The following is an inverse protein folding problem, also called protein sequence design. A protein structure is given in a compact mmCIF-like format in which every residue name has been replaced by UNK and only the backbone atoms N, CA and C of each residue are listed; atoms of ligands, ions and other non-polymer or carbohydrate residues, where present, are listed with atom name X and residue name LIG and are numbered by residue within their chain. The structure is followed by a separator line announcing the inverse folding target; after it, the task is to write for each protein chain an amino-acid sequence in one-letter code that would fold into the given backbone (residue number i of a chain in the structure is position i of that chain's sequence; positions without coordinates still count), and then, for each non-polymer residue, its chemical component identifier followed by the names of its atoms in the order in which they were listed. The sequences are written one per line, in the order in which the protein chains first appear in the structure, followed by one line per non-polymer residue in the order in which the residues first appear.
data_IF_296493910651
#
_entry.id   IF_296493910651
#
_cell.length_a   1.000
_cell.length_b   1.000
_cell.length_c   1.000
_cell.angle_alpha   90.00
_cell.angle_beta   90.00
_cell.angle_gamma   90.00
#
_symmetry.space_group_name_H-M   'P 1'
#
loop_
_entity.id
_entity.type
_entity.pdbx_description
1 polymer ?
#
# COMPACT_ATOMS: atom_id res chain seq x y z
N UNK A 1 -19.08 -32.45 11.67
CA UNK A 1 -19.39 -31.47 12.68
C UNK A 1 -17.83 -30.84 13.12
N UNK A 2 -17.72 -29.60 12.78
CA UNK A 2 -16.66 -28.77 13.17
C UNK A 2 -16.87 -27.89 13.87
N UNK A 3 -16.47 -27.55 15.17
CA UNK A 3 -16.25 -26.81 16.13
C UNK A 3 -14.93 -25.86 15.69
N UNK A 4 -15.00 -24.63 15.21
CA UNK A 4 -13.72 -23.71 14.92
C UNK A 4 -13.98 -22.83 16.39
N UNK A 5 -13.05 -23.06 17.41
CA UNK A 5 -12.77 -22.47 18.52
C UNK A 5 -11.63 -20.90 18.40
N UNK A 6 -13.03 -19.86 18.11
CA UNK A 6 -12.55 -18.59 18.46
C UNK A 6 -11.62 -18.39 19.55
N UNK A 7 -10.42 -18.65 19.13
CA UNK A 7 -9.40 -18.19 20.10
C UNK A 7 -9.06 -16.55 20.22
N UNK A 8 -9.96 -15.90 20.73
CA UNK A 8 -9.51 -14.32 20.85
C UNK A 8 -8.06 -13.76 21.81
N UNK A 9 -7.58 -13.54 21.24
CA UNK A 9 -6.24 -13.16 22.06
C UNK A 9 -6.70 -12.43 23.39
N UNK A 10 -6.15 -12.65 24.64
CA UNK A 10 -6.48 -12.09 26.18
C UNK A 10 -6.30 -10.37 26.11
N UNK A 11 -7.09 -9.97 26.81
CA UNK A 11 -6.99 -8.41 26.95
C UNK A 11 -5.37 -8.28 27.44
N UNK A 12 -4.90 -8.39 27.89
CA UNK A 12 -3.31 -8.24 28.49
C UNK A 12 -2.49 -7.90 27.46
N UNK A 13 -2.82 -8.72 26.36
CA UNK A 13 -1.72 -8.66 24.81
C UNK A 13 -2.37 -7.82 23.89
N UNK A 14 -3.33 -6.92 24.61
CA UNK A 14 -3.67 -5.75 23.86
C UNK A 14 -2.86 -4.90 24.44
N UNK A 15 -2.83 -4.95 25.42
CA UNK A 15 -2.38 -3.70 26.73
C UNK A 15 -1.20 -3.68 26.41
N UNK A 16 -0.48 -4.68 26.20
CA UNK A 16 1.34 -4.98 25.97
C UNK A 16 1.67 -4.02 24.80
N UNK A 17 0.63 -4.30 23.39
CA UNK A 17 0.82 -4.26 22.41
C UNK A 17 0.54 -2.28 22.13
N UNK A 18 -0.38 -2.40 22.86
CA UNK A 18 -0.92 -0.63 23.14
C UNK A 18 0.69 0.31 23.83
N UNK A 19 1.18 -0.51 24.40
CA UNK A 19 2.12 0.10 25.49
C UNK A 19 3.47 0.10 24.63
N UNK A 20 4.00 -0.88 23.83
CA UNK A 20 5.32 -0.76 23.32
C UNK A 20 4.48 -0.29 21.99
N UNK A 21 3.26 -0.17 21.25
CA UNK A 21 3.16 0.98 20.05
C UNK A 21 2.93 2.21 20.99
N UNK A 22 2.78 2.73 22.11
CA UNK A 22 3.08 3.77 22.63
C UNK A 22 3.95 4.30 22.68
N UNK A 23 5.12 3.74 22.69
CA UNK A 23 6.46 4.20 22.69
C UNK A 23 6.91 4.40 21.52
N UNK A 24 6.67 3.83 20.71
CA UNK A 24 6.95 4.07 18.85
C UNK A 24 6.31 5.66 18.92
N UNK A 25 4.85 5.59 19.12
CA UNK A 25 4.30 6.58 18.84
C UNK A 25 4.87 7.74 19.34
N UNK A 26 5.49 7.91 20.71
CA UNK A 26 6.22 9.12 21.40
C UNK A 26 7.55 9.12 20.46
N UNK A 27 8.14 8.40 19.44
CA UNK A 27 9.49 8.73 19.04
C UNK A 27 8.75 9.31 17.25
N UNK A 28 7.79 8.71 17.16
CA UNK A 28 6.98 9.66 15.94
C UNK A 28 6.28 10.73 16.12
N UNK A 29 7.13 12.19 15.17
CA UNK A 29 7.20 13.50 15.49
C UNK A 29 5.28 14.20 15.81
N UNK A 30 5.16 15.11 17.04
CA UNK A 30 3.94 15.37 17.48
C UNK A 30 3.12 14.67 16.30
N UNK A 31 2.08 13.57 16.54
CA UNK A 31 1.17 13.21 16.06
C UNK A 31 0.25 14.71 15.52
N UNK A 32 -0.07 15.43 14.57
CA UNK A 32 -0.80 16.46 14.59
C UNK A 32 -2.17 16.62 15.54
N UNK A 33 -2.42 17.04 16.48
CA UNK A 33 -3.42 17.18 17.35
C UNK A 33 -3.92 18.27 16.51
N UNK A 34 -4.67 17.84 15.75
CA UNK A 34 -5.86 18.40 14.84
C UNK A 34 -6.77 19.17 16.02
N UNK A 35 -7.26 21.08 16.20
CA UNK A 35 -7.59 21.20 17.06
C UNK A 35 -9.02 21.39 17.15
N UNK A 36 -9.63 20.70 16.22
CA UNK A 36 -10.87 20.74 16.07
C UNK A 36 -11.42 21.62 15.42
N UNK A 37 -11.09 23.12 15.09
CA UNK A 37 -11.67 24.62 15.51
C UNK A 37 -12.31 24.30 14.04
N UNK A 38 -11.24 23.65 13.04
CA UNK A 38 -12.05 23.56 11.57
C UNK A 38 -11.65 22.52 10.72
N UNK A 39 -12.77 21.44 10.06
CA UNK A 39 -12.19 20.55 9.40
C UNK A 39 -11.26 20.63 8.29
N UNK A 40 -10.15 20.06 8.03
CA UNK A 40 -9.18 20.24 6.71
C UNK A 40 -9.70 19.96 5.39
N UNK A 41 -10.90 19.70 5.25
CA UNK A 41 -11.80 19.00 4.23
C UNK A 41 -12.97 19.43 4.30
N UNK A 42 -14.19 19.93 3.55
CA UNK A 42 -15.39 20.16 3.62
C UNK A 42 -16.20 18.74 3.53
N UNK A 43 -15.41 18.25 2.58
CA UNK A 43 -16.21 16.56 2.05
C UNK A 43 -15.07 15.85 1.66
N UNK A 44 -15.08 14.58 1.91
CA UNK A 44 -14.42 13.54 1.49
C UNK A 44 -15.01 12.50 0.68
N UNK A 45 -14.74 12.28 -0.33
CA UNK A 45 -15.40 10.69 -0.99
C UNK A 45 -14.19 10.20 -1.12
N UNK A 46 -15.00 8.42 -0.95
CA UNK A 46 -13.77 7.44 -1.50
C UNK A 46 -14.44 6.71 -2.04
N UNK A 47 -13.83 6.41 -3.46
CA UNK A 47 -14.38 5.47 -4.39
C UNK A 47 -13.76 4.11 -4.52
N UNK A 48 -14.42 2.86 -3.99
CA UNK A 48 -13.91 1.68 -3.61
C UNK A 48 -13.70 1.80 -2.08
N UNK A 49 -14.33 0.57 -1.43
CA UNK A 49 -14.32 0.39 0.04
C UNK A 49 -13.88 -0.82 0.12
N UNK A 50 -12.84 -1.20 -0.65
CA UNK A 50 -11.96 -2.40 -0.01
C UNK A 50 -11.04 -2.48 0.93
N UNK A 51 -9.84 -3.05 1.48
CA UNK A 51 -9.31 -3.51 2.52
C UNK A 51 -8.05 -2.01 2.68
N UNK A 52 -7.68 -1.61 1.46
CA UNK A 52 -7.11 -0.41 1.20
C UNK A 52 -7.80 0.92 1.79
N UNK A 53 -9.04 1.00 1.13
CA UNK A 53 -9.61 2.44 1.28
C UNK A 53 -10.34 2.42 3.07
N UNK A 54 -10.47 1.10 3.67
CA UNK A 54 -11.02 0.96 4.93
C UNK A 54 -9.80 0.93 5.77
N UNK A 55 -8.32 0.97 5.70
CA UNK A 55 -6.97 1.02 6.09
C UNK A 55 -6.75 2.24 6.03
N UNK A 56 -7.53 3.33 5.13
CA UNK A 56 -7.26 4.73 5.32
C UNK A 56 -8.17 5.66 5.95
N UNK A 57 -9.08 5.60 5.82
CA UNK A 57 -11.04 6.25 6.30
C UNK A 57 -10.65 5.74 7.93
N UNK A 58 -10.43 4.56 8.62
CA UNK A 58 -10.59 4.40 9.87
C UNK A 58 -9.70 5.11 10.69
N UNK A 59 -8.37 4.91 10.05
CA UNK A 59 -7.26 5.99 11.18
C UNK A 59 -8.08 8.00 11.05
N UNK A 60 -8.26 7.91 9.94
CA UNK A 60 -8.60 9.15 9.70
C UNK A 60 -9.56 9.98 10.51
N UNK A 61 -10.85 8.90 10.64
CA UNK A 61 -12.07 9.08 11.65
C UNK A 61 -11.87 8.88 13.32
N UNK A 62 -10.84 7.74 13.39
CA UNK A 62 -11.03 7.23 14.59
C UNK A 62 -9.66 8.28 15.71
N UNK A 63 -8.31 8.77 14.78
CA UNK A 63 -7.68 10.23 15.81
C UNK A 63 -8.43 11.33 15.44
N UNK A 64 -9.69 11.54 14.87
CA UNK A 64 -10.25 12.34 14.78
C UNK A 64 -9.60 13.79 13.59
N UNK A 65 -9.38 13.02 12.59
CA UNK A 65 -9.02 14.52 11.69
C UNK A 65 -10.00 14.87 11.03
N UNK A 66 -10.77 13.61 10.62
CA UNK A 66 -12.25 14.05 10.48
C UNK A 66 -13.68 13.53 10.79
N UNK A 67 -14.54 14.02 11.54
CA UNK A 67 -15.53 12.90 11.37
C UNK A 67 -16.60 12.38 10.35
N UNK A 68 -17.05 11.40 10.53
CA UNK A 68 -17.39 10.86 9.85
C UNK A 68 -18.52 10.92 8.82
N UNK A 69 -19.21 11.58 9.36
CA UNK A 69 -20.34 12.42 8.70
C UNK A 69 -20.01 13.49 7.15
N UNK A 70 -18.58 13.31 7.08
CA UNK A 70 -17.57 14.10 5.93
C UNK A 70 -17.59 13.48 5.28
N UNK A 71 -17.54 11.81 5.38
CA UNK A 71 -16.86 10.84 4.13
C UNK A 71 -18.31 10.33 3.47
N UNK A 72 -18.56 10.27 2.07
CA UNK A 72 -19.34 9.66 1.06
C UNK A 72 -18.43 8.79 0.57
N UNK A 73 -19.15 7.55 0.82
CA UNK A 73 -18.77 6.23 -0.13
C UNK A 73 -18.79 5.87 -1.18
N UNK A 74 -18.16 5.23 -2.10
CA UNK A 74 -19.01 4.15 -3.62
C UNK A 74 -18.23 3.12 -3.86
N UNK A 75 -18.78 2.09 -3.88
CA UNK A 75 -18.35 0.79 -4.37
C UNK A 75 -19.15 -0.12 -5.25
N UNK A 76 -19.09 -0.64 -6.36
CA UNK A 76 -19.88 -1.64 -6.75
C UNK A 76 -20.78 -2.81 -6.59
N UNK A 77 -19.57 -2.81 -5.32
CA UNK A 77 -20.15 -4.01 -4.36
C UNK A 77 -20.79 -3.66 -3.20
N UNK A 78 -22.30 -3.21 -2.91
CA UNK A 78 -23.28 -2.63 -2.06
C UNK A 78 -23.09 -3.34 -0.77
N UNK A 79 -22.62 -4.47 -0.92
CA UNK A 79 -22.49 -5.28 0.86
C UNK A 79 -21.05 -4.68 0.98
N UNK A 80 -20.06 -4.56 0.75
CA UNK A 80 -18.79 -3.99 1.08
C UNK A 80 -18.77 -2.87 1.37
N UNK A 81 -19.76 -1.97 0.72
CA UNK A 81 -20.36 -0.53 0.48
C UNK A 81 -21.30 -0.03 1.84
N UNK A 82 -22.15 -1.38 2.87
CA UNK A 82 -22.85 -1.00 3.69
C UNK A 82 -21.84 -1.81 5.09
N UNK A 83 -21.25 -2.55 4.25
CA UNK A 83 -20.03 -2.95 5.98
C UNK A 83 -19.19 -1.71 6.11
N UNK A 84 -18.63 -1.12 4.93
CA UNK A 84 -17.55 0.30 5.59
C UNK A 84 -18.44 1.22 6.57
N UNK A 85 -19.69 1.37 5.96
CA UNK A 85 -20.92 2.56 6.38
C UNK A 85 -20.89 1.26 7.86
N UNK A 86 -21.37 0.89 8.13
CA UNK A 86 -21.83 0.23 9.31
C UNK A 86 -20.97 0.52 10.18
N UNK A 87 -19.76 -0.02 9.93
CA UNK A 87 -18.34 -0.23 10.81
C UNK A 87 -17.91 1.54 11.47
N UNK A 88 -17.95 2.03 9.81
CA UNK A 88 -17.33 3.64 10.37
C UNK A 88 -18.39 5.11 10.35
N UNK A 89 -19.51 4.41 10.57
CA UNK A 89 -20.64 5.73 10.10
C UNK A 89 -20.51 6.68 8.91
N UNK A 90 -19.88 6.20 8.10
CA UNK A 90 -19.92 6.96 6.49
C UNK A 90 -21.03 6.97 6.15
N UNK A 91 -21.11 8.23 5.14
CA UNK A 91 -22.20 8.04 4.03
C UNK A 91 -21.69 7.40 2.79
N UNK A 92 -23.06 6.17 2.21
CA UNK A 92 -22.63 5.93 1.07
C UNK A 92 -23.30 6.65 -0.27
N UNK A 93 -23.03 6.96 -1.24
CA UNK A 93 -23.81 7.15 -2.67
C UNK A 93 -24.00 5.80 -3.36
N UNK A 94 -25.08 6.06 -4.33
CA UNK A 94 -25.45 5.12 -5.51
C UNK A 94 -24.51 5.38 -6.57
N UNK A 95 -23.94 6.09 -7.09
CA UNK A 95 -22.95 6.42 -8.18
C UNK A 95 -21.24 7.54 -7.85
N UNK A 96 -20.40 7.09 -9.12
CA UNK A 96 -19.49 7.88 -8.94
C UNK A 96 -19.98 9.55 -8.24
N UNK A 97 -20.17 9.87 -9.53
CA UNK A 97 -20.91 11.78 -9.29
C UNK A 97 -21.34 12.00 -8.27
N UNK A 98 -22.53 11.51 -7.67
CA UNK A 98 -22.82 11.26 -6.43
C UNK A 98 -21.84 11.74 -5.18
N UNK A 99 -20.86 10.44 -5.33
CA UNK A 99 -20.10 10.30 -4.03
C UNK A 99 -18.86 11.75 -4.35
N UNK A 100 -18.70 11.96 -5.25
CA UNK A 100 -17.84 13.25 -5.74
C UNK A 100 -18.36 14.37 -5.48
N UNK A 101 -19.52 14.64 -5.73
CA UNK A 101 -20.54 16.19 -5.64
C UNK A 101 -20.16 17.03 -4.67
N UNK A 102 -18.96 17.85 -4.96
CA UNK A 102 -18.41 18.83 -4.16
C UNK A 102 -17.45 18.54 -3.09
N UNK A 103 -17.23 16.97 -3.46
CA UNK A 103 -15.95 16.92 -2.77
C UNK A 103 -14.68 17.62 -3.17
N UNK A 104 -13.91 17.75 -1.80
CA UNK A 104 -12.38 18.64 -1.55
C UNK A 104 -11.30 17.55 -1.71
N UNK A 105 -11.88 16.63 -1.35
CA UNK A 105 -10.59 15.26 -1.15
C UNK A 105 -11.10 14.27 -1.64
N UNK A 106 -10.66 13.31 -2.42
CA UNK A 106 -11.02 12.32 -2.87
C UNK A 106 -10.22 11.12 -2.86
N UNK A 107 -10.74 9.70 -2.30
CA UNK A 107 -9.83 8.93 -2.15
C UNK A 107 -10.18 7.97 -3.41
N UNK A 108 -9.13 7.07 -4.45
CA UNK A 108 -9.84 6.54 -5.26
C UNK A 108 -8.67 5.19 -5.00
N UNK A 109 -9.76 4.14 -4.20
CA UNK A 109 -8.75 2.96 -3.56
C UNK A 109 -9.60 1.79 -4.61
N UNK A 110 -9.92 1.76 -5.88
CA UNK A 110 -10.49 0.41 -6.64
C UNK A 110 -9.12 -0.69 -7.41
N UNK A 111 -10.19 -1.43 -7.65
CA UNK A 111 -8.69 -2.25 -8.47
C UNK A 111 -8.28 -1.29 -9.01
N UNK A 112 -6.98 -1.88 -9.92
CA UNK A 112 -6.21 -1.78 -11.02
C UNK A 112 -7.18 -1.86 -12.64
N UNK A 113 -7.60 -2.93 -12.28
CA UNK A 113 -8.74 -3.77 -13.49
C UNK A 113 -10.28 -3.18 -13.60
N UNK A 114 -10.66 -2.16 -12.59
CA UNK A 114 -12.26 -1.53 -12.19
C UNK A 114 -11.58 -0.10 -13.24
N UNK A 115 -10.73 0.32 -13.31
CA UNK A 115 -9.98 1.82 -14.50
C UNK A 115 -10.46 1.69 -15.47
N UNK A 116 -11.60 1.35 -16.20
CA UNK A 116 -11.98 1.33 -17.64
C UNK A 116 -12.81 1.98 -18.10
N UNK A 117 -12.86 2.31 -19.50
CA UNK A 117 -13.60 3.71 -19.62
C UNK A 117 -15.08 3.63 -19.33
N UNK A 118 -15.66 2.53 -18.82
CA UNK A 118 -17.55 3.47 -17.65
C UNK A 118 -16.63 3.91 -16.79
N UNK A 119 -16.07 3.20 -16.04
CA UNK A 119 -15.22 4.09 -14.82
C UNK A 119 -15.02 5.37 -15.17
N UNK A 120 -14.17 6.03 -16.26
CA UNK A 120 -13.63 7.33 -16.65
C UNK A 120 -15.31 8.03 -17.11
N UNK A 121 -16.22 7.26 -17.51
CA UNK A 121 -17.53 8.01 -18.35
C UNK A 121 -18.28 8.35 -17.18
N UNK A 122 -18.14 7.79 -16.19
CA UNK A 122 -18.95 8.67 -14.56
C UNK A 122 -18.15 9.75 -13.79
N UNK A 123 -16.61 9.17 -13.86
CA UNK A 123 -16.14 10.48 -13.57
C UNK A 123 -15.81 11.42 -14.04
N UNK A 124 -16.26 11.33 -15.41
CA UNK A 124 -16.26 13.27 -15.99
C UNK A 124 -17.39 13.44 -15.68
N UNK A 125 -18.86 12.69 -15.49
CA UNK A 125 -19.78 13.46 -14.94
C UNK A 125 -19.94 13.82 -13.48
N UNK A 126 -18.82 13.47 -12.92
CA UNK A 126 -18.67 14.42 -11.29
C UNK A 126 -18.62 15.49 -11.52
N UNK A 127 -18.88 16.12 -10.38
CA UNK A 127 -19.00 17.55 -10.20
C UNK A 127 -17.96 18.24 -9.22
N UNK A 128 -16.65 17.95 -8.92
CA UNK A 128 -15.65 17.94 -7.12
C UNK A 128 -15.76 19.23 -7.09
N UNK A 129 -15.29 19.55 -6.36
CA UNK A 129 -14.91 21.21 -5.56
C UNK A 129 -13.55 21.58 -6.71
N UNK A 130 -13.52 22.77 -7.01
CA UNK A 130 -12.90 23.47 -7.80
C UNK A 130 -11.11 23.16 -7.55
N UNK A 131 -10.81 23.18 -6.67
CA UNK A 131 -9.29 22.67 -5.60
C UNK A 131 -9.30 20.97 -5.10
N UNK A 132 -10.37 20.09 -6.34
CA UNK A 132 -10.21 19.02 -5.13
C UNK A 132 -9.08 18.51 -5.22
N UNK A 133 -8.58 17.45 -4.39
CA UNK A 133 -6.94 17.21 -4.87
C UNK A 133 -7.68 15.46 -4.64
N UNK A 134 -6.88 14.84 -5.44
CA UNK A 134 -7.50 13.12 -5.46
C UNK A 134 -6.25 12.73 -5.23
N UNK A 135 -6.17 11.28 -4.28
CA UNK A 135 -5.10 10.86 -3.83
C UNK A 135 -5.54 9.30 -4.48
N UNK A 136 -4.63 8.70 -5.47
CA UNK A 136 -4.59 7.31 -5.84
C UNK A 136 -3.67 6.42 -5.10
N UNK A 137 -4.27 5.06 -4.49
CA UNK A 137 -3.64 4.56 -4.02
C UNK A 137 -3.67 2.90 -4.89
N UNK A 138 -3.93 3.08 -6.29
CA UNK A 138 -3.85 1.98 -6.96
C UNK A 138 -2.94 1.81 -7.84
N UNK A 139 -2.09 0.71 -7.40
CA UNK A 139 -1.27 -0.29 -7.35
C UNK A 139 -0.77 0.35 -9.08
N UNK A 140 -0.05 0.08 -9.88
CA UNK A 140 0.77 0.07 -11.04
C UNK A 140 0.35 1.05 -12.10
N UNK A 141 -0.24 2.13 -11.47
CA UNK A 141 -1.39 3.18 -11.90
C UNK A 141 -0.92 4.76 -11.94
N UNK A 142 0.19 5.18 -13.12
CA UNK A 142 0.55 6.35 -12.47
C UNK A 142 -0.39 7.81 -12.72
N UNK A 143 -0.15 8.19 -12.53
CA UNK A 143 -0.73 9.56 -12.33
C UNK A 143 -1.34 10.16 -13.49
N UNK A 144 -0.93 9.75 -14.56
CA UNK A 144 -1.41 10.16 -15.89
C UNK A 144 -2.81 9.72 -16.42
N UNK A 145 -2.95 8.42 -15.81
CA UNK A 145 -4.56 7.38 -15.91
C UNK A 145 -5.33 8.88 -15.90
N UNK A 146 -5.54 9.47 -14.81
CA UNK A 146 -6.23 10.29 -14.64
C UNK A 146 -6.48 11.93 -15.23
N UNK A 147 -5.17 11.60 -16.69
CA UNK A 147 -5.47 13.00 -17.55
C UNK A 147 -7.05 13.40 -17.96
N UNK A 148 -7.81 12.32 -18.08
CA UNK A 148 -9.21 12.63 -18.57
C UNK A 148 -10.33 13.05 -17.49
N UNK A 149 -9.62 13.50 -16.20
CA UNK A 149 -10.25 14.09 -15.18
C UNK A 149 -10.19 15.60 -14.98
N UNK A 150 -11.40 16.08 -14.91
CA UNK A 150 -11.21 17.75 -14.78
C UNK A 150 -10.39 18.38 -13.73
N UNK A 151 -9.66 17.42 -12.76
CA UNK A 151 -9.36 17.06 -11.60
C UNK A 151 -7.86 17.45 -11.65
N UNK A 152 -6.75 18.35 -11.48
CA UNK A 152 -5.71 18.54 -11.93
C UNK A 152 -4.58 18.58 -10.66
N UNK A 153 -4.93 18.47 -9.56
CA UNK A 153 -4.29 18.09 -8.15
C UNK A 153 -4.12 16.89 -8.03
N UNK A 154 -3.42 16.08 -8.00
CA UNK A 154 -3.57 14.54 -7.76
C UNK A 154 -1.94 13.67 -7.15
N UNK A 155 -2.57 12.90 -6.76
CA UNK A 155 -1.14 12.54 -5.63
C UNK A 155 -1.53 10.85 -5.69
N UNK A 156 -0.48 10.21 -6.40
CA UNK A 156 -0.38 8.67 -6.40
C UNK A 156 0.77 8.33 -4.94
N UNK A 157 -0.27 7.33 -4.62
CA UNK A 157 0.11 6.53 -3.14
C UNK A 157 0.84 5.48 -3.28
N UNK A 158 1.84 4.98 -2.54
CA UNK A 158 1.78 3.18 -1.83
C UNK A 158 1.98 3.45 -0.26
N UNK A 159 0.50 2.99 -0.04
CA UNK A 159 0.63 2.61 1.50
C UNK A 159 0.77 1.03 1.43
N UNK A 160 0.55 0.47 2.85
CA UNK A 160 0.56 -0.75 2.96
C UNK A 160 -0.47 -1.27 3.78
N UNK A 161 -0.66 -2.55 4.29
CA UNK A 161 -1.49 -3.53 5.07
C UNK A 161 -1.34 -2.27 6.85
N UNK A 162 -0.27 -2.37 7.07
CA UNK A 162 0.17 -2.07 8.67
C UNK A 162 -0.77 -0.38 8.93
N UNK A 163 -0.68 -0.02 7.96
CA UNK A 163 -1.76 1.38 8.13
C UNK A 163 -3.11 1.04 8.74
N UNK A 164 -3.65 -0.10 9.41
CA UNK A 164 -4.96 -0.10 9.97
C UNK A 164 -4.82 -0.20 11.29
N UNK A 165 -3.25 -0.09 11.30
CA UNK A 165 -2.62 -0.27 12.62
C UNK A 165 -2.23 1.43 13.29
N UNK A 166 -2.10 2.47 11.99
CA UNK A 166 -1.31 3.45 12.49
C UNK A 166 0.48 2.74 12.55
N UNK A 167 0.90 2.33 11.75
CA UNK A 167 2.07 1.98 11.77
C UNK A 167 2.61 1.32 10.43
N UNK A 168 1.89 2.11 9.30
CA UNK A 168 2.16 1.74 7.77
C UNK A 168 2.87 2.77 7.60
N UNK A 169 3.45 2.38 5.98
CA UNK A 169 4.36 3.80 5.35
C UNK A 169 4.25 3.74 4.12
N UNK A 170 3.74 4.84 3.36
CA UNK A 170 3.08 5.27 2.54
C UNK A 170 4.29 6.35 1.83
N UNK A 171 4.30 5.29 0.59
CA UNK A 171 5.62 6.75 -0.44
C UNK A 171 4.53 7.33 -1.19
N UNK A 172 4.62 8.33 -1.74
CA UNK A 172 3.71 9.43 -2.78
C UNK A 172 4.23 9.99 -3.16
N UNK A 173 3.83 10.63 -4.32
CA UNK A 173 4.35 11.73 -5.61
C UNK A 173 3.19 12.48 -6.07
N UNK A 174 3.53 13.41 -7.04
CA UNK A 174 2.56 13.89 -7.02
C UNK A 174 1.90 15.16 -8.23
N UNK A 175 1.36 15.62 -8.74
CA UNK A 175 1.43 16.58 -9.82
C UNK A 175 1.83 18.00 -9.53
N UNK A 176 2.61 18.77 -10.28
CA UNK A 176 3.51 20.07 -9.86
C UNK A 176 2.46 21.02 -9.51
N UNK A 177 1.18 20.85 -9.60
CA UNK A 177 -0.17 21.79 -9.48
C UNK A 177 -0.27 21.90 -7.95
N UNK A 178 -0.10 20.77 -6.86
CA UNK A 178 0.42 20.57 -5.79
C UNK A 178 1.28 22.15 -5.13
N UNK A 179 -0.04 23.07 -4.54
CA UNK A 179 1.01 24.04 -3.42
C UNK A 179 1.88 23.34 -2.54
N UNK A 180 3.00 24.17 -1.92
CA UNK A 180 3.43 23.57 -0.18
C UNK A 180 2.22 23.39 0.72
N UNK A 181 1.63 23.75 0.58
CA UNK A 181 0.20 24.19 1.86
C UNK A 181 -0.96 22.61 1.28
N UNK A 182 -0.88 21.76 -0.08
CA UNK A 182 -1.77 21.28 -0.38
C UNK A 182 -0.86 20.00 -0.27
N UNK A 183 0.69 19.77 -0.21
CA UNK A 183 1.58 18.84 -0.07
C UNK A 183 1.93 18.38 1.66
N UNK A 184 1.26 19.84 2.45
CA UNK A 184 1.78 19.37 3.85
C UNK A 184 0.43 18.56 4.52
N UNK A 185 -0.91 19.03 3.94
CA UNK A 185 -2.51 18.63 4.05
C UNK A 185 -2.44 17.25 3.77
N UNK A 186 -1.61 16.56 2.54
CA UNK A 186 -1.67 14.89 2.50
C UNK A 186 -0.55 14.52 2.84
N UNK A 187 0.70 15.12 3.53
CA UNK A 187 1.66 14.54 4.46
C UNK A 187 0.58 14.18 5.56
N UNK A 188 0.15 15.33 6.54
CA UNK A 188 -1.00 15.40 7.55
C UNK A 188 -2.10 13.99 7.60
N UNK A 189 -2.96 13.94 6.11
CA UNK A 189 -3.63 12.65 6.14
C UNK A 189 -2.86 11.53 5.99
N UNK A 190 -1.76 10.80 5.31
CA UNK A 190 -0.96 9.79 5.03
C UNK A 190 -0.57 9.70 7.03
N UNK A 191 -0.32 10.83 7.37
CA UNK A 191 0.38 10.74 8.59
C UNK A 191 -0.37 9.84 9.76
N UNK A 192 -2.23 10.15 9.64
CA UNK A 192 -2.88 9.27 10.67
C UNK A 192 -2.76 7.68 10.67
N UNK A 193 -1.82 7.17 9.42
CA UNK A 193 -1.74 6.10 9.03
C UNK A 193 -0.53 5.13 9.04
N UNK A 194 0.31 5.99 9.48
CA UNK A 194 2.29 5.79 9.87
C UNK A 194 3.10 6.75 9.11
N UNK A 195 4.08 6.18 9.04
CA UNK A 195 5.11 7.32 8.29
C UNK A 195 4.72 7.59 6.54
N UNK A 196 4.75 8.91 6.18
CA UNK A 196 4.50 8.66 4.83
C UNK A 196 6.13 9.79 4.24
N UNK A 197 6.36 9.07 2.91
CA UNK A 197 7.66 9.89 2.23
C UNK A 197 7.20 10.22 1.21
N UNK A 198 7.59 11.40 0.80
CA UNK A 198 7.05 11.85 -0.53
C UNK A 198 8.90 12.08 -1.46
N UNK A 199 8.29 11.66 -2.70
CA UNK A 199 9.18 11.42 -3.76
C UNK A 199 9.36 12.19 -4.90
N UNK A 200 10.04 13.15 -5.19
CA UNK A 200 10.00 13.49 -6.47
C UNK A 200 9.47 12.91 -7.73
N UNK A 201 10.04 12.22 -8.36
CA UNK A 201 9.82 10.83 -9.61
C UNK A 201 9.24 9.84 -8.84
N UNK A 202 7.87 9.97 -9.50
CA UNK A 202 7.08 8.98 -9.60
C UNK A 202 7.43 7.24 -9.60
N UNK A 203 8.23 7.15 -10.28
CA UNK A 203 8.77 5.94 -10.70
C UNK A 203 9.26 5.37 -9.40
N UNK A 204 9.50 6.46 -7.97
CA UNK A 204 10.34 5.32 -7.10
C UNK A 204 8.68 4.51 -6.02
N UNK A 205 7.33 4.93 -6.44
CA UNK A 205 6.31 4.45 -6.15
C UNK A 205 6.11 3.07 -6.83
N UNK A 206 6.47 2.53 -7.92
CA UNK A 206 6.32 1.45 -8.18
C UNK A 206 7.73 0.32 -7.13
N UNK A 207 8.88 1.38 -6.98
CA UNK A 207 10.00 0.69 -6.33
C UNK A 207 9.42 0.54 -5.02
N UNK A 208 8.49 1.41 -4.30
CA UNK A 208 8.21 0.97 -3.26
C UNK A 208 7.20 -0.17 -3.02
N UNK A 209 6.57 -0.44 -4.03
CA UNK A 209 5.26 -1.67 -3.91
C UNK A 209 6.55 -2.79 -3.44
N UNK A 210 7.61 -2.85 -4.10
CA UNK A 210 8.22 -4.10 -3.83
C UNK A 210 9.12 -4.17 -2.55
N UNK A 211 9.15 -3.08 -1.86
CA UNK A 211 9.68 -2.67 -0.47
C UNK A 211 8.51 -2.61 0.54
N UNK A 212 7.57 -1.52 1.04
CA UNK A 212 6.73 -1.42 2.18
C UNK A 212 5.77 -1.69 1.27
N UNK A 213 5.22 -1.94 0.10
CA UNK A 213 3.72 -1.88 -0.08
C UNK A 213 3.24 -3.40 -0.23
N UNK A 214 4.15 -4.43 -0.78
CA UNK A 214 4.32 -6.11 -0.50
C UNK A 214 4.96 -6.72 0.44
N UNK A 215 6.04 -6.02 1.11
CA UNK A 215 7.17 -5.94 2.41
C UNK A 215 6.42 -6.87 3.61
N UNK A 216 4.98 -6.22 3.78
CA UNK A 216 4.25 -7.00 4.89
C UNK A 216 4.32 -8.95 4.93
N UNK A 217 3.69 -9.03 3.89
CA UNK A 217 4.06 -10.60 3.13
C UNK A 217 4.85 -11.04 3.33
N UNK A 218 6.01 -10.56 2.89
CA UNK A 218 7.35 -11.17 3.41
C UNK A 218 7.98 -11.04 4.68
N UNK A 219 7.14 -10.56 5.67
CA UNK A 219 7.67 -10.53 6.79
C UNK A 219 7.04 -11.63 7.70
N UNK A 220 5.21 -11.79 7.15
CA UNK A 220 4.20 -12.60 7.50
C UNK A 220 5.02 -14.18 7.29
N UNK A 221 5.30 -13.90 6.42
CA UNK A 221 6.02 -15.61 5.96
C UNK A 221 7.46 -15.54 6.75
N UNK A 222 8.01 -15.09 6.63
CA UNK A 222 9.05 -14.82 7.65
C UNK A 222 8.90 -15.36 9.46
N UNK A 223 7.91 -14.90 9.92
CA UNK A 223 7.41 -15.10 10.92
C UNK A 223 6.64 -16.33 11.02
N UNK A 224 5.87 -16.65 10.04
CA UNK A 224 5.16 -18.34 10.11
C UNK A 224 6.45 -19.37 9.93
N UNK A 225 7.48 -19.03 9.24
CA UNK A 225 8.92 -20.22 8.89
C UNK A 225 9.10 -19.96 10.77
N UNK A 226 9.25 -18.54 11.28
CA UNK A 226 10.31 -19.13 12.71
C UNK A 226 9.32 -19.53 13.49
N UNK A 227 7.92 -19.86 13.24
CA UNK A 227 7.20 -20.10 14.38
C UNK A 227 6.53 -21.66 14.17
N UNK A 228 6.98 -22.42 12.92
CA UNK A 228 7.13 -23.87 12.30
C UNK A 228 8.58 -24.12 12.93
N UNK A 229 9.66 -23.73 12.79
CA UNK A 229 10.29 -24.09 13.31
C UNK A 229 10.72 -24.18 15.39
N UNK A 230 9.89 -22.86 15.57
CA UNK A 230 10.35 -23.38 16.97
C UNK A 230 8.85 -24.22 17.37
N UNK A 231 8.16 -24.36 17.07
CA UNK A 231 7.26 -25.39 17.42
C UNK A 231 8.33 -26.54 16.89
N UNK A 232 8.65 -27.50 15.58
CA UNK A 232 9.60 -28.08 16.09
C UNK A 232 10.59 -28.57 16.76
N UNK A 233 10.88 -27.74 17.06
CA UNK A 233 11.96 -28.01 18.31
C UNK A 233 11.36 -28.00 19.65
N UNK A 234 9.58 -28.10 19.86
CA UNK A 234 8.83 -28.87 20.69
C UNK A 234 8.43 -27.45 21.52
N UNK A 235 8.18 -26.47 20.81
CA UNK A 235 7.28 -24.89 21.72
C UNK A 235 5.93 -25.87 21.60
N UNK A 236 5.18 -24.87 22.45
CA UNK A 236 3.37 -24.95 21.86
C UNK A 236 3.35 -23.48 20.91
N UNK A 237 2.70 -24.03 19.79
CA UNK A 237 2.38 -22.68 18.80
C UNK A 237 2.49 -21.49 19.15
N UNK A 238 1.17 -21.26 20.93
CA UNK A 238 1.37 -20.07 21.05
C UNK A 238 2.37 -19.40 21.78
N UNK A 239 3.20 -19.80 22.37
CA UNK A 239 4.35 -19.15 23.09
C UNK A 239 5.48 -18.92 21.93
N UNK A 240 5.89 -19.82 20.61
CA UNK A 240 6.44 -19.50 19.50
C UNK A 240 5.96 -18.72 18.97
N UNK A 241 4.53 -18.16 19.13
CA UNK A 241 4.18 -17.11 17.98
C UNK A 241 4.67 -15.80 19.03
N UNK A 242 4.30 -15.73 20.14
CA UNK A 242 4.27 -14.57 21.24
C UNK A 242 6.35 -14.84 21.32
N UNK A 243 6.99 -15.14 21.15
CA UNK A 243 8.39 -15.46 21.19
C UNK A 243 9.00 -14.52 19.77
N UNK A 244 8.35 -15.03 18.50
CA UNK A 244 8.41 -14.03 17.10
C UNK A 244 7.70 -13.13 16.81
N UNK A 245 6.86 -12.70 17.25
CA UNK A 245 6.32 -11.73 17.57
C UNK A 245 6.97 -10.45 18.31
N UNK A 246 7.61 -10.71 19.09
CA UNK A 246 8.57 -9.70 20.32
C UNK A 246 9.81 -9.56 19.46
N UNK A 247 10.50 -10.88 19.13
CA UNK A 247 12.33 -10.76 18.39
C UNK A 247 11.92 -9.83 17.50
N UNK A 248 10.85 -9.90 16.30
CA UNK A 248 10.95 -9.20 15.25
C UNK A 248 10.80 -7.77 15.32
N UNK A 249 9.36 -7.08 16.45
CA UNK A 249 9.19 -5.67 17.02
C UNK A 249 10.45 -5.40 17.66
N UNK A 250 11.18 -6.04 18.34
CA UNK A 250 12.15 -5.30 19.44
C UNK A 250 13.32 -5.13 18.12
N UNK A 251 13.71 -6.36 17.62
CA UNK A 251 14.76 -6.16 16.60
C UNK A 251 14.87 -4.99 15.71
N UNK A 252 13.30 -4.39 15.02
CA UNK A 252 13.06 -3.36 14.16
C UNK A 252 13.30 -1.79 15.28
N UNK A 253 12.89 -2.28 15.98
CA UNK A 253 12.71 -0.87 16.93
C UNK A 253 14.04 -0.39 17.26
N UNK A 254 14.96 -1.42 17.90
CA UNK A 254 16.13 -1.25 18.23
C UNK A 254 16.97 -0.75 16.76
N UNK A 255 17.05 -1.26 15.80
CA UNK A 255 17.71 -0.77 14.84
C UNK A 255 17.30 0.38 14.48
N UNK A 256 15.90 1.14 14.44
CA UNK A 256 16.03 2.41 14.04
C UNK A 256 16.06 3.03 14.81
N UNK A 257 16.05 2.78 16.68
CA UNK A 257 16.49 3.64 17.68
C UNK A 257 18.46 3.36 17.19
N UNK A 258 18.96 2.94 16.92
CA UNK A 258 20.35 3.21 17.00
C UNK A 258 20.90 3.97 16.05
N UNK A 259 20.04 3.94 14.97
CA UNK A 259 21.03 4.41 13.56
C UNK A 259 21.86 3.57 13.13
N UNK A 260 22.29 3.04 13.52
CA UNK A 260 23.35 1.69 13.01
C UNK A 260 23.09 0.92 11.94
N UNK A 261 23.63 0.76 11.41
CA UNK A 261 23.75 0.00 9.52
C UNK A 261 23.67 -1.94 10.92
N UNK A 262 22.43 -2.01 9.45
CA UNK A 262 22.15 -3.53 10.49
C UNK A 262 23.39 -4.43 10.02
N UNK A 263 24.06 -4.88 9.42
CA UNK A 263 24.95 -5.33 9.52
C UNK A 263 26.15 -5.06 10.77
N UNK A 264 25.93 -4.18 11.28
CA UNK A 264 26.51 -4.35 12.84
C UNK A 264 25.88 -4.33 14.18
N UNK A 265 24.70 -4.47 13.60
CA UNK A 265 23.62 -4.97 14.88
C UNK A 265 24.00 -6.68 14.41
N UNK A 266 23.72 -6.92 13.48
CA UNK A 266 24.04 -8.45 13.56
C UNK A 266 24.92 -8.84 13.99
N UNK A 267 26.24 -8.24 13.59
CA UNK A 267 27.51 -8.67 14.60
C UNK A 267 27.78 -8.58 16.03
N UNK A 268 27.07 -7.36 16.26
CA UNK A 268 27.21 -7.11 17.43
C UNK A 268 26.01 -8.38 18.34
N UNK A 269 25.14 -8.84 18.01
CA UNK A 269 23.99 -10.64 18.13
C UNK A 269 24.99 -11.83 17.92
N UNK A 270 25.76 -11.78 17.16
CA UNK A 270 26.89 -12.54 16.54
C UNK A 270 28.04 -13.40 18.00
N UNK A 271 28.05 -14.14 18.66
CA UNK A 271 29.07 -14.63 19.40
C UNK A 271 29.84 -15.67 18.56
N UNK A 272 31.44 -15.71 18.54
CA UNK A 272 32.18 -16.59 17.51
C UNK A 272 31.54 -17.94 18.41
N UNK A 273 31.96 -18.99 17.40
CA UNK A 273 30.86 -20.14 17.72
C UNK A 273 29.54 -20.26 18.40
N UNK A 274 29.10 -19.67 18.65
CA UNK A 274 27.81 -19.24 19.17
C UNK A 274 26.34 -19.67 18.25
N UNK A 275 25.70 -20.09 18.73
CA UNK A 275 24.35 -20.14 18.12
C UNK A 275 23.40 -19.60 17.34
N UNK A 276 23.50 -18.32 17.25
CA UNK A 276 23.50 -17.23 16.06
C UNK A 276 24.59 -17.16 14.98
N UNK A 277 25.48 -17.82 15.32
CA UNK A 277 27.00 -17.68 14.12
C UNK A 277 26.07 -19.11 13.39
N UNK A 278 25.98 -20.30 13.86
CA UNK A 278 25.49 -21.58 13.26
C UNK A 278 24.24 -21.41 12.45
N UNK A 279 23.15 -20.52 13.11
CA UNK A 279 21.93 -19.64 12.49
C UNK A 279 22.33 -19.33 11.01
N UNK A 280 22.84 -18.21 11.14
CA UNK A 280 23.27 -17.14 10.01
C UNK A 280 24.00 -18.00 9.11
N UNK A 281 24.65 -19.34 9.42
CA UNK A 281 25.47 -19.34 8.31
C UNK A 281 24.37 -20.69 7.33
N UNK A 282 23.26 -21.30 7.99
CA UNK A 282 22.38 -22.05 7.20
C UNK A 282 21.40 -20.91 6.45
N UNK A 283 21.54 -20.16 7.18
CA UNK A 283 20.60 -18.86 6.46
C UNK A 283 21.38 -18.47 4.80
N UNK A 284 23.07 -18.32 5.05
CA UNK A 284 23.32 -17.73 3.75
C UNK A 284 23.61 -18.99 2.74
N UNK A 285 23.80 -20.35 3.68
CA UNK A 285 23.41 -21.45 2.82
C UNK A 285 22.74 -21.79 1.65
N UNK A 286 21.23 -20.87 2.14
CA UNK A 286 19.79 -21.13 1.83
C UNK A 286 19.70 -19.80 1.05
N UNK A 287 20.86 -19.04 1.19
CA UNK A 287 21.26 -18.02 -0.09
C UNK A 287 19.37 -16.59 0.22
N UNK A 288 19.20 -16.58 1.18
CA UNK A 288 18.41 -15.72 2.18
C UNK A 288 18.53 -14.48 1.24
N UNK A 289 19.78 -14.06 0.69
CA UNK A 289 19.77 -12.85 0.15
C UNK A 289 19.40 -12.72 -1.44
N UNK A 290 19.21 -13.64 -1.67
CA UNK A 290 19.36 -14.04 -3.07
C UNK A 290 17.99 -14.32 -3.57
N UNK A 291 16.96 -14.70 -2.82
CA UNK A 291 16.18 -15.32 -2.40
C UNK A 291 15.22 -14.18 -1.87
N UNK A 292 15.47 -12.92 -1.10
CA UNK A 292 14.99 -11.76 -0.74
C UNK A 292 14.86 -10.60 -2.10
N UNK A 293 15.96 -10.17 -2.29
CA UNK A 293 16.67 -9.49 -3.76
C UNK A 293 15.75 -10.42 -4.54
N UNK A 294 15.42 -11.34 -5.43
CA UNK A 294 14.74 -11.78 -6.71
C UNK A 294 13.23 -12.03 -6.00
N UNK A 295 12.50 -12.00 -4.94
CA UNK A 295 11.22 -11.87 -4.99
C UNK A 295 10.97 -10.31 -5.28
N UNK A 296 11.64 -9.15 -4.39
CA UNK A 296 11.84 -7.89 -4.75
C UNK A 296 11.83 -7.39 -6.24
N UNK A 297 12.37 -7.65 -7.00
CA UNK A 297 12.41 -7.34 -8.42
C UNK A 297 11.75 -7.96 -9.58
N UNK A 298 10.62 -9.40 -8.45
CA UNK A 298 9.63 -10.18 -9.22
C UNK A 298 8.26 -9.01 -8.96
N UNK A 299 8.69 -8.31 -7.69
CA UNK A 299 7.29 -7.59 -7.28
C UNK A 299 7.32 -6.50 -8.40
N UNK A 300 8.76 -5.85 -8.07
CA UNK A 300 8.52 -4.48 -9.28
C UNK A 300 7.94 -4.98 -10.24
N UNK A 301 8.52 -5.33 -11.08
CA UNK A 301 8.28 -6.00 -12.34
C UNK A 301 6.54 -6.20 -12.60
N UNK A 302 6.31 -7.05 -11.83
CA UNK A 302 4.85 -7.15 -11.53
C UNK A 302 3.84 -5.64 -11.65
N UNK A 303 4.85 -4.75 -10.89
CA UNK A 303 3.77 -3.41 -10.51
C UNK A 303 4.11 -2.68 -11.99
N UNK A 304 5.14 -2.72 -12.76
CA UNK A 304 4.74 -2.34 -14.20
C UNK A 304 4.37 -2.87 -14.96
N UNK A 305 4.27 -3.97 -14.74
CA UNK A 305 3.06 -4.69 -16.44
C UNK A 305 1.69 -4.52 -15.65
N UNK A 306 0.99 -4.44 -14.57
CA UNK A 306 -0.05 -4.02 -14.18
C UNK A 306 -0.35 -2.57 -14.50
N UNK A 307 0.77 -2.09 -14.39
CA UNK A 307 0.82 -0.51 -14.92
C UNK A 307 0.84 -0.07 -16.60
N UNK A 308 0.88 -1.67 -17.42
CA UNK A 308 1.23 -1.30 -18.94
C UNK A 308 2.57 -0.76 -19.05
N UNK A 309 3.81 -0.78 -18.26
CA UNK A 309 4.75 -0.42 -18.34
C UNK A 309 6.06 -1.28 -18.89
N UNK A 310 6.91 -0.99 -19.24
CA UNK A 310 8.17 -1.57 -19.54
C UNK A 310 8.57 -2.62 -18.03
N UNK A 311 8.64 -3.62 -18.26
CA UNK A 311 8.87 -4.67 -17.19
C UNK A 311 10.15 -5.36 -17.02
N UNK A 312 10.54 -4.53 -18.21
CA UNK A 312 12.23 -5.54 -18.47
C UNK A 312 13.25 -5.02 -18.11
N UNK A 313 13.13 -4.74 -16.79
CA UNK A 313 14.20 -4.30 -15.38
C UNK A 313 14.67 -5.44 -14.49
N UNK A 314 15.80 -4.49 -14.25
CA UNK A 314 16.79 -5.92 -13.30
C UNK A 314 17.93 -6.68 -13.70
N UNK A 315 18.47 -7.51 -12.94
CA UNK A 315 19.37 -8.47 -13.64
C UNK A 315 18.66 -9.36 -13.84
N UNK A 316 19.63 -9.94 -15.22
CA UNK A 316 19.14 -11.32 -15.71
C UNK A 316 18.18 -10.65 -16.88
N UNK A 317 17.75 -9.67 -16.95
CA UNK A 317 17.25 -9.03 -18.34
C UNK A 317 17.85 -8.38 -19.37
N UNK A 318 17.51 -8.96 -20.55
CA UNK A 318 18.74 -7.95 -21.89
C UNK A 318 17.61 -6.55 -21.85
N UNK A 319 18.52 -5.30 -22.00
CA UNK A 319 17.68 -4.65 -22.75
C UNK A 319 17.54 -4.10 -24.79
N UNK A 320 16.53 -5.45 -24.43
CA UNK A 320 16.21 -5.39 -26.26
C UNK A 320 14.65 -4.75 -25.74
N UNK A 321 14.39 -3.54 -26.93
CA UNK A 321 13.11 -2.95 -26.41
C UNK A 321 11.71 -3.70 -27.03
N UNK A 322 10.96 -4.04 -25.95
CA UNK A 322 10.00 -4.86 -26.30
C UNK A 322 9.06 -3.63 -26.96
N UNK A 323 8.62 -3.89 -28.33
CA UNK A 323 7.50 -2.97 -29.45
C UNK A 323 6.38 -3.05 -28.39
N UNK A 324 5.67 -2.45 -27.70
CA UNK A 324 4.58 -2.48 -27.50
C UNK A 324 3.58 -2.56 -28.70
N UNK A 325 2.86 -2.79 -29.23
CA UNK A 325 1.72 -3.31 -30.17
C UNK A 325 0.95 -2.50 -29.54
N UNK A 326 0.87 -1.59 -29.97
CA UNK A 326 -0.34 -0.55 -29.78
C UNK A 326 -1.64 -0.98 -30.81
N UNK A 327 -2.45 -1.51 -29.86
CA UNK A 327 -3.72 -1.89 -30.88
C UNK A 327 -4.36 -1.06 -31.90
N UNK A 328 -4.13 -1.28 -33.00
CA UNK A 328 -4.77 -0.12 -33.83
C UNK A 328 -5.46 -0.63 -34.35
N UNK A 329 -6.96 -0.11 -34.51
CA UNK A 329 -8.09 -0.74 -34.60
C UNK A 329 -8.57 -0.87 -36.02
N UNK A 330 -9.13 -1.62 -36.28
CA UNK A 330 -9.52 -2.84 -37.88
C UNK A 330 -9.50 -1.49 -38.65
N UNK A 331 -8.41 -2.18 -39.89
CA UNK A 331 -9.25 -1.98 -41.39
C UNK A 331 -9.17 -3.23 -42.54
N UNK A 332 -9.94 -3.40 -42.73
CA UNK A 332 -10.63 -4.03 -43.39
C UNK A 332 -9.90 -5.04 -44.40
N UNK A 333 -10.37 -6.35 -44.90
CA UNK A 333 -9.98 -7.12 -45.58
C UNK A 333 -10.34 -6.34 -46.96
N UNK A 334 -9.33 -6.89 -47.97
CA UNK A 334 -9.56 -6.64 -49.98
C UNK A 334 -8.50 -8.31 -49.83
N UNK A 335 -9.11 -8.74 -50.82
CA UNK A 335 -8.95 -10.18 -51.65
C UNK A 335 -8.25 -9.47 -52.67
N UNK A 336 -6.91 -9.41 -53.15
CA UNK A 336 -6.54 -9.63 -54.29
C UNK A 336 -4.62 -10.18 -54.23
N UNK A 337 -4.23 -10.59 -54.73
CA UNK A 337 -3.14 -10.91 -55.17
C UNK A 337 -2.30 -12.40 -54.92
N UNK A 338 -2.62 -13.15 -55.71
CA UNK A 338 -1.93 -14.34 -56.21
C UNK A 338 -0.32 -14.21 -56.74
N UNK A 339 0.78 -14.71 -56.66
CA UNK A 339 1.21 -14.77 -57.33
C UNK A 339 2.55 -14.31 -57.47
N UNK A 340 4.09 -14.68 -57.81
CA UNK A 340 5.48 -14.30 -58.25
C UNK A 340 6.19 -13.99 -57.20
N UNK A 341 7.52 -14.42 -56.44
CA UNK A 341 8.58 -14.88 -57.57
C UNK A 341 9.02 -15.90 -56.56
N UNK A 342 9.54 -17.14 -57.09
CA UNK A 342 10.91 -17.75 -56.39
C UNK A 342 11.92 -17.29 -56.45
N UNK A 343 13.50 -18.04 -55.32
CA UNK A 343 14.67 -17.62 -55.86
C UNK A 343 15.10 -16.62 -55.18
N UNK A 344 15.83 -17.06 -54.39
CA UNK A 344 17.38 -16.90 -53.92
C UNK A 344 17.60 -17.71 -52.68
#
# INVERSE_FOLDING_TARGET
MIRLFNHQPSTTSRLFWRSCVTRYHYYSTEKPSFDGTTPAFSKIACIGTGKMAHALLKPMITTGFHPAKDFTVFDVSTNLMEQVSNELGVQTAESIPEAIEGADFILCAVKPQNLNAAFFAEFRKAQPHPNAILLSVIAGKTIDVFHHTHINKIVRSMPNTPAQVGEGMTVWSCTPNLTGSDRNLIQTVLSTCGHSMYVDDESYIDMATSISGSGPAYIFLLMESMIDGAVHMGFPRDKATTLVYHTMLGSTLYAMESGEHPAILRNMVTSPSGTTASALYELENGKIRTVIKDAMWACYRRSLEMGNHDSNVGPGRSQTPHVVHAATPDSELSSDDEEVVRQR
#
